data_IF_455539721886
#
_entry.id   IF_455539721886
#
_cell.length_a   1.000
_cell.length_b   1.000
_cell.length_c   1.000
_cell.angle_alpha   90.00
_cell.angle_beta   90.00
_cell.angle_gamma   90.00
#
_symmetry.space_group_name_H-M   'P 1'
#
loop_
_entity.id
_entity.type
_entity.pdbx_description
1 polymer ?
#
# COMPACT_ATOMS: atom_id res chain seq x y z
N UNK A 1 5.31 -9.93 14.74
CA UNK A 1 4.30 -9.19 15.88
C UNK A 1 3.55 -9.97 16.45
N UNK A 2 3.43 -9.92 17.52
CA UNK A 2 2.92 -10.82 18.88
C UNK A 2 1.27 -9.78 19.14
N UNK A 3 0.30 -10.27 19.56
CA UNK A 3 -0.77 -9.44 19.99
C UNK A 3 -0.50 -8.89 21.33
N UNK A 4 -0.82 -8.16 22.11
CA UNK A 4 -1.19 -8.10 23.11
C UNK A 4 -1.34 -9.14 24.49
N UNK A 5 -1.87 -10.30 23.71
CA UNK A 5 -2.66 -11.14 24.38
C UNK A 5 -1.51 -12.50 24.17
N UNK A 6 -0.39 -12.72 23.53
CA UNK A 6 0.94 -12.91 23.74
C UNK A 6 0.39 -14.21 21.72
N UNK A 7 -0.45 -14.17 21.01
CA UNK A 7 -0.80 -14.97 20.15
C UNK A 7 -0.68 -14.31 18.91
N UNK A 8 0.19 -14.99 18.17
CA UNK A 8 1.12 -14.38 17.04
C UNK A 8 -0.35 -13.34 16.17
N UNK A 9 0.13 -12.49 15.23
CA UNK A 9 -0.52 -11.16 15.02
C UNK A 9 -1.27 -12.11 13.22
N UNK A 10 -0.40 -13.27 12.78
CA UNK A 10 -0.55 -13.74 11.65
C UNK A 10 -0.61 -15.07 11.73
N UNK A 11 -1.88 -15.80 11.23
CA UNK A 11 -1.75 -17.63 11.47
C UNK A 11 -0.61 -17.51 10.56
N UNK A 12 -0.08 -18.59 11.13
CA UNK A 12 0.94 -19.66 10.49
C UNK A 12 0.40 -20.61 9.83
N UNK A 13 -0.77 -21.27 9.94
CA UNK A 13 -1.52 -22.37 9.67
C UNK A 13 -2.64 -21.77 9.04
N UNK A 14 -3.70 -22.62 7.90
CA UNK A 14 -4.75 -22.69 7.98
C UNK A 14 -5.53 -22.59 8.60
N UNK A 15 -5.30 -23.93 9.74
CA UNK A 15 -5.86 -24.05 10.74
C UNK A 15 -6.44 -23.38 11.92
N UNK A 16 -5.40 -22.35 12.17
CA UNK A 16 -5.28 -21.18 13.24
C UNK A 16 -5.79 -20.00 12.42
N UNK A 17 -5.57 -19.94 10.70
CA UNK A 17 -6.69 -18.88 9.92
C UNK A 17 -7.98 -19.07 10.13
N UNK A 18 -8.74 -20.32 10.11
CA UNK A 18 -10.18 -20.43 10.30
C UNK A 18 -10.69 -20.47 12.08
N UNK A 19 -9.91 -21.11 13.15
CA UNK A 19 -10.18 -20.86 14.31
C UNK A 19 -10.12 -19.37 15.17
N UNK A 20 -9.18 -18.00 13.89
CA UNK A 20 -9.34 -17.31 14.65
C UNK A 20 -11.05 -16.69 13.99
N UNK A 21 -11.43 -16.63 12.77
CA UNK A 21 -12.52 -16.34 12.51
C UNK A 21 -12.21 -14.67 11.77
N UNK A 22 -11.31 -14.66 11.24
CA UNK A 22 -11.13 -13.04 11.12
C UNK A 22 -10.43 -13.38 9.22
N UNK A 23 -11.28 -12.24 8.89
CA UNK A 23 -10.06 -11.81 7.22
C UNK A 23 -9.33 -11.15 7.28
N UNK A 24 -8.30 -12.08 6.68
CA UNK A 24 -6.60 -11.59 7.14
C UNK A 24 -6.42 -11.46 5.48
N UNK A 25 -6.67 -9.82 5.47
CA UNK A 25 -6.28 -9.15 4.19
C UNK A 25 -4.97 -8.82 3.72
N UNK A 26 -3.69 -9.62 2.85
CA UNK A 26 -3.01 -9.38 2.84
C UNK A 26 -3.00 -7.84 1.81
N UNK A 27 -2.28 -7.17 1.80
CA UNK A 27 -2.16 -5.49 1.16
C UNK A 27 -0.55 -5.24 0.42
N UNK A 28 -0.69 -4.89 -0.44
CA UNK A 28 0.84 -4.67 -0.91
C UNK A 28 0.52 -3.36 -2.06
N UNK A 29 1.15 -2.31 -1.24
CA UNK A 29 1.47 -1.07 -1.11
C UNK A 29 2.90 -0.78 -2.32
N UNK A 30 2.42 -0.57 -3.53
CA UNK A 30 3.42 0.14 -4.43
C UNK A 30 3.62 1.32 -4.36
N UNK A 31 4.59 2.29 -5.08
CA UNK A 31 5.07 3.61 -5.22
C UNK A 31 5.76 3.25 -6.52
N UNK A 32 5.31 4.45 -7.21
CA UNK A 32 5.77 4.20 -9.19
C UNK A 32 6.09 6.13 -9.52
N UNK A 33 7.33 6.33 -9.82
CA UNK A 33 8.04 8.12 -9.77
C UNK A 33 7.50 7.79 -11.33
N UNK A 34 6.87 9.10 -11.70
CA UNK A 34 7.13 9.04 -13.27
C UNK A 34 7.32 10.71 -13.21
N UNK A 35 7.83 11.37 -14.48
CA UNK A 35 8.49 12.38 -14.32
C UNK A 35 7.46 12.86 -15.78
N UNK A 36 6.47 13.13 -15.94
CA UNK A 36 5.20 13.83 -16.97
C UNK A 36 6.06 15.25 -17.76
N UNK A 37 6.84 15.70 -17.06
CA UNK A 37 7.55 17.00 -18.19
C UNK A 37 9.05 16.76 -18.79
N UNK A 38 9.37 16.20 -19.82
CA UNK A 38 10.76 16.01 -19.96
C UNK A 38 11.42 17.43 -20.77
N UNK A 39 10.54 18.35 -20.87
CA UNK A 39 10.97 19.67 -21.43
C UNK A 39 12.25 20.46 -21.06
N UNK A 40 13.23 20.65 -22.15
CA UNK A 40 14.33 21.46 -21.50
C UNK A 40 14.31 22.81 -20.62
N UNK A 41 12.80 23.43 -20.97
CA UNK A 41 12.68 24.64 -20.44
C UNK A 41 11.65 24.65 -18.84
N UNK A 42 11.14 23.42 -18.89
CA UNK A 42 10.61 22.82 -17.16
C UNK A 42 11.29 22.90 -16.54
N UNK A 43 10.93 22.78 -15.00
CA UNK A 43 12.09 21.95 -13.71
C UNK A 43 11.64 20.73 -13.89
N UNK A 44 12.15 19.38 -13.73
CA UNK A 44 12.16 18.02 -13.43
C UNK A 44 10.94 17.77 -12.20
N UNK A 45 9.68 18.00 -12.70
CA UNK A 45 8.72 17.46 -11.68
C UNK A 45 8.33 16.07 -11.58
N UNK A 46 9.27 15.25 -10.71
CA UNK A 46 9.02 13.89 -10.61
C UNK A 46 7.57 13.64 -9.55
N UNK A 47 6.41 12.91 -9.91
CA UNK A 47 5.64 12.93 -9.25
C UNK A 47 4.73 11.09 -9.33
N UNK A 48 4.52 11.12 -8.51
CA UNK A 48 4.60 9.39 -7.98
C UNK A 48 3.08 8.71 -7.71
N UNK A 49 2.44 8.21 -8.53
CA UNK A 49 1.16 7.18 -7.83
C UNK A 49 1.59 6.62 -6.62
N UNK A 50 0.46 6.39 -5.94
CA UNK A 50 0.68 5.60 -4.55
C UNK A 50 -0.55 4.83 -5.06
N UNK A 51 -0.28 3.16 -5.04
CA UNK A 51 -0.80 2.06 -5.26
C UNK A 51 -1.07 1.10 -4.24
N UNK A 52 -2.42 0.13 -4.70
CA UNK A 52 -3.01 -0.79 -3.55
C UNK A 52 -3.33 -1.69 -4.17
N UNK A 53 -2.99 -3.21 -3.70
CA UNK A 53 -3.36 -4.40 -4.22
C UNK A 53 -3.24 -5.35 -3.70
N UNK A 54 -4.68 -6.24 -3.70
CA UNK A 54 -4.83 -7.16 -2.60
C UNK A 54 -4.05 -8.81 -3.24
N UNK A 55 -3.22 -8.97 -2.25
CA UNK A 55 -2.22 -9.61 -2.24
C UNK A 55 -2.96 -11.25 -2.19
N UNK A 56 -4.22 -11.73 -1.20
CA UNK A 56 -5.32 -12.88 -1.66
C UNK A 56 -5.34 -12.99 -2.91
N UNK A 57 -5.35 -12.71 -3.90
CA UNK A 57 -5.92 -12.94 -4.68
C UNK A 57 -4.46 -13.78 -6.17
N UNK A 58 -5.00 -14.40 -6.31
CA UNK A 58 -4.32 -15.02 -7.65
C UNK A 58 -2.74 -14.52 -8.06
N UNK A 59 -2.14 -14.58 -8.28
CA UNK A 59 -0.72 -13.84 -9.31
C UNK A 59 -0.76 -13.03 -10.41
N UNK A 60 -1.92 -13.79 -11.07
CA UNK A 60 -2.27 -13.08 -12.58
C UNK A 60 -3.30 -12.37 -12.56
N UNK A 61 -3.97 -12.07 -11.00
CA UNK A 61 -4.70 -10.75 -11.20
C UNK A 61 -4.39 -9.75 -10.64
N UNK A 62 -3.12 -9.98 -9.47
CA UNK A 62 -2.99 -8.69 -8.45
C UNK A 62 -2.67 -7.66 -8.88
N UNK A 63 -1.84 -7.58 -10.19
CA UNK A 63 -1.12 -6.47 -11.07
C UNK A 63 -2.35 -5.98 -12.34
N UNK A 64 -3.51 -6.71 -12.13
CA UNK A 64 -4.96 -6.38 -13.49
C UNK A 64 -5.15 -5.24 -12.67
N UNK A 65 -5.42 -3.98 -14.21
CA UNK A 65 -5.82 -2.99 -13.66
C UNK A 65 -6.79 -2.25 -12.75
N UNK A 66 -7.93 -3.66 -12.99
CA UNK A 66 -9.55 -3.73 -12.50
C UNK A 66 -9.24 -3.78 -10.72
N UNK A 67 -8.08 -4.42 -10.20
CA UNK A 67 -7.80 -4.95 -8.96
C UNK A 67 -6.29 -3.73 -8.43
N UNK A 68 -6.18 -2.44 -8.91
CA UNK A 68 -5.26 -1.56 -8.28
C UNK A 68 -6.19 -0.72 -7.93
N UNK A 69 -5.85 -0.56 -6.91
CA UNK A 69 -6.86 0.96 -6.09
C UNK A 69 -4.99 1.70 -5.62
N UNK A 70 -6.08 3.28 -6.44
CA UNK A 70 -4.87 4.60 -6.88
C UNK A 70 -5.31 5.29 -5.25
N UNK A 71 -4.42 5.06 -3.97
CA UNK A 71 -4.59 5.94 -3.08
C UNK A 71 -4.31 7.35 -2.83
N UNK A 72 -3.38 7.59 -3.75
CA UNK A 72 -3.12 8.89 -3.74
C UNK A 72 -1.88 9.36 -4.75
N UNK A 73 -1.50 10.39 -4.90
CA UNK A 73 -0.41 10.97 -5.66
C UNK A 73 0.57 11.62 -5.05
N UNK A 74 1.85 11.61 -5.14
CA UNK A 74 2.79 12.26 -4.24
C UNK A 74 3.70 13.29 -4.79
N UNK A 75 3.19 14.31 -4.52
CA UNK A 75 3.45 15.47 -5.43
C UNK A 75 5.73 15.54 -5.33
N UNK A 76 5.89 15.97 -6.23
CA UNK A 76 7.02 16.22 -6.46
C UNK A 76 7.71 17.62 -5.82
N UNK A 77 9.47 17.98 -6.25
CA UNK A 77 9.97 17.10 -7.27
C UNK A 77 11.23 16.76 -6.50
N UNK A 78 11.57 15.72 -5.34
CA UNK A 78 12.31 15.10 -5.02
C UNK A 78 11.38 13.35 -4.36
N UNK A 79 12.40 12.69 -4.41
CA UNK A 79 10.98 11.38 -3.31
C UNK A 79 11.17 11.89 -1.86
N UNK A 80 10.18 11.74 -1.51
CA UNK A 80 10.13 11.96 -0.19
C UNK A 80 10.69 11.10 0.93
N UNK A 81 10.84 11.59 1.86
CA UNK A 81 11.89 10.97 2.58
C UNK A 81 10.83 9.94 3.90
N UNK A 82 11.10 9.32 4.66
CA UNK A 82 9.87 8.35 5.32
C UNK A 82 8.83 9.28 6.07
N UNK A 83 9.26 10.25 6.97
CA UNK A 83 9.18 11.13 7.63
C UNK A 83 7.95 12.04 6.68
N UNK A 84 8.22 12.39 5.62
CA UNK A 84 7.45 13.48 4.35
C UNK A 84 6.35 11.82 3.88
N UNK A 85 6.47 10.86 3.70
CA UNK A 85 5.69 9.37 3.29
C UNK A 85 4.62 9.65 4.58
N UNK A 86 4.74 9.25 5.69
CA UNK A 86 3.66 9.38 6.69
C UNK A 86 2.63 9.84 6.32
N UNK A 87 2.56 11.26 6.30
CA UNK A 87 1.45 11.78 6.50
C UNK A 87 0.41 11.64 5.80
N UNK A 88 1.14 10.74 4.16
CA UNK A 88 0.30 10.09 3.04
C UNK A 88 -0.08 8.95 3.37
N UNK A 89 0.15 8.45 4.31
CA UNK A 89 -0.27 6.92 4.96
C UNK A 89 -0.97 6.50 5.95
N UNK A 90 -0.53 7.98 6.75
CA UNK A 90 -2.04 7.84 7.84
C UNK A 90 -3.43 7.49 7.33
N UNK A 91 -4.05 8.73 6.44
CA UNK A 91 -5.03 8.29 6.22
C UNK A 91 -5.98 6.97 5.70
N UNK A 92 -4.41 6.35 4.72
CA UNK A 92 -4.76 4.60 4.31
C UNK A 92 -5.16 3.93 5.71
N UNK A 93 -3.96 4.09 6.89
CA UNK A 93 -3.71 3.48 7.96
C UNK A 93 -4.78 3.75 9.04
N UNK A 94 -5.94 4.94 8.79
CA UNK A 94 -6.83 5.23 10.05
C UNK A 94 -8.22 4.67 9.07
N UNK A 95 -7.94 4.42 7.66
CA UNK A 95 -9.26 3.77 6.87
C UNK A 95 -8.92 2.04 6.76
N UNK A 96 -8.27 1.32 7.29
CA UNK A 96 -7.99 0.32 7.45
C UNK A 96 -7.95 -0.02 8.71
N UNK A 97 -7.86 0.66 9.81
CA UNK A 97 -8.14 0.62 11.22
C UNK A 97 -9.75 0.55 11.67
N UNK A 98 -10.27 1.02 10.96
CA UNK A 98 -11.69 1.48 11.34
C UNK A 98 -12.86 0.39 10.27
N UNK A 99 -11.95 -0.39 9.29
CA UNK A 99 -12.72 -2.04 8.85
C UNK A 99 -13.05 -3.08 9.82
#
# INVERSE_FOLDING_TARGET
MVTPTGTCFFPQTWQEAIEQNKLWLGVLLSMDRFSPSQSTVSKSHSTGPLSVCITNLPPELRFCVRNLCLIGILPGPKEPNAQQLQPFLCPLVDNLLCL
#
